data_IF_006554515963
#
_entry.id   IF_006554515963
#
_cell.length_a   1.000
_cell.length_b   1.000
_cell.length_c   1.000
_cell.angle_alpha   90.00
_cell.angle_beta   90.00
_cell.angle_gamma   90.00
#
_symmetry.space_group_name_H-M   'P 1'
#
loop_
_entity.id
_entity.type
_entity.pdbx_description
1 polymer ?
#
# COMPACT_ATOMS: atom_id res chain seq x y z
N UNK A 1 12.65 23.29 -8.63
CA UNK A 1 11.51 23.28 -7.31
C UNK A 1 11.42 21.23 -7.17
N UNK A 2 12.10 20.17 -7.37
CA UNK A 2 11.73 19.24 -7.09
C UNK A 2 12.40 18.77 -5.74
N UNK A 3 13.55 19.38 -5.23
CA UNK A 3 14.64 19.13 -4.08
C UNK A 3 13.07 19.22 -2.75
N UNK A 4 12.79 20.37 -2.56
CA UNK A 4 11.34 20.84 -1.90
C UNK A 4 10.91 19.61 -1.84
N UNK A 5 10.07 19.30 -2.61
CA UNK A 5 9.10 18.07 -3.10
C UNK A 5 9.42 16.72 -2.19
N UNK A 6 10.94 16.32 -2.79
CA UNK A 6 11.49 14.84 -2.20
C UNK A 6 11.44 15.24 -0.58
N UNK A 7 11.68 16.56 -0.19
CA UNK A 7 12.23 16.04 1.40
C UNK A 7 10.50 16.29 2.01
N UNK A 8 9.83 17.04 1.15
CA UNK A 8 8.47 17.31 1.89
C UNK A 8 7.85 15.32 2.09
N UNK A 9 8.30 14.85 1.05
CA UNK A 9 7.68 13.04 0.65
C UNK A 9 8.65 12.34 1.52
N UNK A 10 9.86 12.30 1.45
CA UNK A 10 10.55 11.96 2.65
C UNK A 10 10.08 12.37 4.53
N UNK A 11 9.81 13.32 4.78
CA UNK A 11 9.27 14.12 6.01
C UNK A 11 7.52 12.94 6.30
N UNK A 12 6.84 12.80 5.48
CA UNK A 12 6.04 12.29 5.13
C UNK A 12 5.62 11.14 5.30
N UNK A 13 7.00 10.64 4.95
CA UNK A 13 6.71 8.90 5.43
C UNK A 13 7.66 8.45 6.74
N UNK A 14 8.59 9.49 6.95
CA UNK A 14 9.10 9.16 8.00
C UNK A 14 8.09 9.40 9.48
N UNK A 15 7.21 10.42 9.20
CA UNK A 15 5.93 10.60 9.69
C UNK A 15 5.11 9.21 9.89
N UNK A 16 4.85 9.14 8.73
CA UNK A 16 4.12 7.87 8.56
C UNK A 16 4.64 6.52 9.59
N UNK A 17 6.12 6.42 9.00
CA UNK A 17 6.82 5.10 9.77
C UNK A 17 6.88 5.25 11.03
N UNK A 18 7.23 6.55 11.85
CA UNK A 18 6.88 6.84 13.06
C UNK A 18 5.62 6.23 13.81
N UNK A 19 4.88 6.90 13.33
CA UNK A 19 2.86 6.34 13.72
C UNK A 19 3.18 4.82 13.70
N UNK A 20 3.62 4.18 12.23
CA UNK A 20 3.08 2.76 12.46
C UNK A 20 3.69 2.03 13.32
N UNK A 21 4.87 2.14 12.63
CA UNK A 21 6.33 1.50 14.17
C UNK A 21 6.47 1.44 15.30
N UNK A 22 5.55 2.76 15.62
CA UNK A 22 5.43 3.39 16.97
C UNK A 22 5.23 2.42 18.41
N UNK A 23 4.58 1.28 18.26
CA UNK A 23 4.04 -0.18 19.18
C UNK A 23 4.25 -1.02 18.37
N UNK A 24 4.47 -2.27 18.72
CA UNK A 24 4.07 -3.22 18.33
C UNK A 24 2.81 -3.76 17.92
N UNK A 25 2.31 -3.78 19.04
CA UNK A 25 0.57 -3.75 18.45
C UNK A 25 -0.47 -3.03 17.56
N UNK A 26 0.43 -1.65 17.17
CA UNK A 26 0.04 -0.98 15.82
C UNK A 26 0.60 -1.47 14.68
N UNK A 27 1.98 -1.87 15.02
CA UNK A 27 2.62 -2.66 13.82
C UNK A 27 2.06 -3.73 13.20
N UNK A 28 1.47 -4.81 14.36
CA UNK A 28 1.22 -5.84 13.66
C UNK A 28 -0.34 -5.67 13.67
N UNK A 29 -1.07 -4.70 13.85
CA UNK A 29 -2.62 -4.53 13.60
C UNK A 29 -2.60 -3.89 12.01
N UNK A 30 -1.26 -3.19 11.83
CA UNK A 30 -1.24 -2.61 10.60
C UNK A 30 -0.96 -3.34 9.55
N UNK A 31 -0.16 -4.21 9.54
CA UNK A 31 0.38 -5.81 8.92
C UNK A 31 -0.94 -6.56 8.82
N UNK A 32 -1.81 -6.93 9.32
CA UNK A 32 -2.82 -8.03 9.50
C UNK A 32 -3.82 -7.57 8.60
N UNK A 33 -4.05 -5.44 8.68
CA UNK A 33 -5.10 -5.52 8.07
C UNK A 33 -4.24 -5.01 6.71
N UNK A 34 -3.26 -4.59 6.50
CA UNK A 34 -2.98 -4.76 5.31
C UNK A 34 -2.81 -5.67 4.20
N UNK A 35 -2.41 -7.23 5.01
CA UNK A 35 -2.28 -8.16 4.16
C UNK A 35 -3.97 -8.55 3.61
N UNK A 36 -4.81 -8.30 4.56
CA UNK A 36 -6.23 -8.42 4.57
C UNK A 36 -6.89 -7.98 3.02
N UNK A 37 -6.50 -6.52 2.92
CA UNK A 37 -6.81 -5.48 2.11
C UNK A 37 -6.16 -6.01 0.84
N UNK A 38 -5.02 -6.08 0.93
CA UNK A 38 -3.98 -6.56 0.24
C UNK A 38 -4.17 -7.41 -1.01
N UNK A 39 -4.45 -8.50 0.02
CA UNK A 39 -5.27 -10.22 -0.80
C UNK A 39 -6.56 -9.63 -1.82
N UNK A 40 -7.36 -8.81 -1.21
CA UNK A 40 -8.31 -8.49 -1.92
C UNK A 40 -8.27 -7.75 -3.59
N UNK A 41 -7.18 -6.46 -3.02
CA UNK A 41 -7.11 -5.54 -4.09
C UNK A 41 -5.86 -6.35 -5.48
N UNK A 42 -5.18 -7.58 -5.32
CA UNK A 42 -4.49 -8.19 -6.09
C UNK A 42 -5.32 -9.53 -6.90
N UNK A 43 -6.15 -9.88 -5.89
CA UNK A 43 -7.51 -10.56 -6.52
C UNK A 43 -7.80 -10.13 -7.56
N UNK A 44 -8.80 -9.26 -7.53
CA UNK A 44 -9.76 -8.14 -7.90
C UNK A 44 -8.86 -7.76 -9.19
N UNK A 45 -7.45 -7.03 -8.83
CA UNK A 45 -6.50 -6.63 -10.17
C UNK A 45 -6.21 -7.72 -11.16
N UNK A 46 -5.86 -8.91 -10.84
CA UNK A 46 -5.23 -10.29 -11.41
C UNK A 46 -6.57 -10.70 -12.35
N UNK A 47 -7.70 -10.78 -11.47
CA UNK A 47 -9.00 -11.16 -12.00
C UNK A 47 -9.20 -10.10 -13.18
N UNK A 48 -9.29 -9.05 -13.32
CA UNK A 48 -9.71 -7.79 -14.17
C UNK A 48 -8.63 -7.51 -15.15
N UNK A 49 -7.15 -7.99 -15.02
CA UNK A 49 -6.26 -7.61 -15.85
C UNK A 49 -6.37 -9.46 -16.82
N UNK A 50 -6.50 -10.31 -16.48
CA UNK A 50 -7.10 -11.92 -16.46
C UNK A 50 -8.42 -11.21 -17.74
N UNK A 51 -9.77 -10.85 -16.88
CA UNK A 51 -10.73 -10.65 -17.92
C UNK A 51 -10.49 -10.32 -19.37
N UNK A 52 -9.83 -8.74 -19.41
CA UNK A 52 -9.39 -7.80 -20.68
C UNK A 52 -8.31 -8.61 -21.42
N UNK A 53 -7.50 -9.42 -20.97
CA UNK A 53 -6.89 -10.32 -21.70
C UNK A 53 -7.67 -11.13 -22.75
N UNK A 54 -8.48 -11.93 -21.73
CA UNK A 54 -9.07 -13.15 -22.31
C UNK A 54 -10.50 -12.55 -22.98
N UNK A 55 -10.93 -11.54 -22.94
CA UNK A 55 -11.89 -11.05 -23.69
C UNK A 55 -12.09 -11.23 -25.41
N UNK A 56 -12.65 -12.70 -25.88
CA UNK A 56 -12.33 -13.54 -27.03
C UNK A 56 -13.53 -14.29 -27.51
N UNK A 57 -14.49 -13.34 -27.52
CA UNK A 57 -15.61 -12.97 -28.65
C UNK A 57 -15.62 -11.69 -28.42
#
# INVERSE_FOLDING_TARGET
MDSTARRRGEALLEGLYRVVMRRNSVYVTFVVLGASIGERVVDYGIYKLWEYNNMGV
#
